data_IF_561216211172
#
_entry.id   IF_561216211172
#
_cell.length_a   1.000
_cell.length_b   1.000
_cell.length_c   1.000
_cell.angle_alpha   90.00
_cell.angle_beta   90.00
_cell.angle_gamma   90.00
#
_symmetry.space_group_name_H-M   'P 1'
#
loop_
_entity.id
_entity.type
_entity.pdbx_description
1 polymer ?
#
# COMPACT_ATOMS: atom_id res chain seq x y z
N UNK A 1 -7.53 -2.01 -7.00
CA UNK A 1 -7.41 -1.20 -5.36
C UNK A 1 -6.05 -0.38 -5.69
N UNK A 2 -5.68 0.72 -5.99
CA UNK A 2 -4.92 1.68 -5.88
C UNK A 2 -3.52 2.01 -5.66
N UNK A 3 -2.63 2.06 -6.13
CA UNK A 3 -1.28 2.03 -5.34
C UNK A 3 -1.25 3.56 -4.68
N UNK A 4 -0.48 3.59 -3.67
CA UNK A 4 -0.48 4.83 -3.13
C UNK A 4 1.64 4.61 -2.58
N UNK A 5 2.58 5.72 -2.74
CA UNK A 5 3.52 6.11 -2.51
C UNK A 5 4.16 7.22 -2.03
N UNK A 6 4.87 7.60 -0.93
CA UNK A 6 4.96 8.26 -0.26
C UNK A 6 6.54 8.70 0.46
N UNK A 7 7.15 9.59 0.36
CA UNK A 7 8.57 10.12 1.08
C UNK A 7 9.03 11.09 2.00
N UNK A 8 9.43 10.89 3.10
CA UNK A 8 10.02 12.04 3.20
C UNK A 8 11.42 11.83 4.40
N UNK A 9 12.04 12.99 3.99
CA UNK A 9 13.60 12.07 4.34
C UNK A 9 14.67 13.42 4.12
N UNK A 10 16.27 13.09 4.34
CA UNK A 10 17.40 14.20 3.69
C UNK A 10 17.47 14.14 2.48
N UNK A 11 16.10 13.12 1.78
CA UNK A 11 16.85 13.37 -0.03
C UNK A 11 16.15 14.22 -0.45
N UNK A 12 16.97 15.01 -1.51
CA UNK A 12 16.24 15.88 -2.42
C UNK A 12 15.68 15.29 -3.96
N UNK A 13 15.32 16.13 -4.71
CA UNK A 13 14.39 15.59 -6.10
C UNK A 13 13.65 14.09 -5.75
N UNK A 14 12.92 14.05 -4.67
CA UNK A 14 12.63 12.88 -4.25
C UNK A 14 10.80 12.63 -5.33
N UNK A 15 10.69 13.66 -6.43
CA UNK A 15 9.81 13.19 -7.11
C UNK A 15 9.79 11.89 -8.12
N UNK A 16 10.73 11.27 -8.54
CA UNK A 16 11.47 10.72 -9.36
C UNK A 16 11.43 9.34 -8.55
N UNK A 17 12.07 8.93 -7.06
CA UNK A 17 11.89 8.24 -6.33
C UNK A 17 10.21 7.71 -5.97
N UNK A 18 9.49 8.45 -5.94
CA UNK A 18 8.42 8.34 -5.57
C UNK A 18 7.78 7.89 -6.87
N UNK A 19 7.68 8.26 -7.96
CA UNK A 19 7.40 7.75 -9.13
C UNK A 19 7.92 6.67 -9.48
N UNK A 20 9.19 6.15 -9.27
CA UNK A 20 9.97 4.72 -9.56
C UNK A 20 9.32 3.75 -8.48
N UNK A 21 8.52 4.07 -7.08
CA UNK A 21 7.60 3.67 -6.18
C UNK A 21 6.55 3.42 -6.92
N UNK A 22 5.91 4.13 -7.37
CA UNK A 22 4.54 4.26 -8.26
C UNK A 22 4.03 3.14 -9.40
N UNK A 23 5.52 2.73 -9.94
CA UNK A 23 5.86 2.04 -10.69
C UNK A 23 6.06 0.36 -10.32
N UNK A 24 6.38 0.70 -9.29
CA UNK A 24 6.17 -1.14 -8.80
C UNK A 24 4.98 -1.58 -8.25
N UNK A 25 3.73 -0.26 -8.25
CA UNK A 25 2.75 -0.92 -7.71
C UNK A 25 1.56 -0.74 -9.24
N UNK A 26 2.19 -0.49 -9.85
CA UNK A 26 1.21 -0.24 -11.17
C UNK A 26 0.11 -1.64 -11.33
N UNK A 27 0.14 -2.76 -10.91
CA UNK A 27 -0.60 -4.01 -10.84
C UNK A 27 -1.58 -3.70 -10.34
N UNK A 28 -1.60 -2.74 -8.90
CA UNK A 28 -3.18 -1.91 -7.95
C UNK A 28 -3.90 -1.02 -9.22
N UNK A 29 -3.56 -0.42 -9.89
CA UNK A 29 -3.92 0.82 -10.90
C UNK A 29 -3.41 1.11 -12.00
N UNK A 30 -4.07 1.28 -12.73
CA UNK A 30 -3.37 1.81 -14.33
C UNK A 30 -4.18 2.39 -15.17
N UNK A 31 -4.99 3.47 -14.35
CA UNK A 31 -5.77 3.85 -15.53
C UNK A 31 -5.72 5.71 -15.06
N UNK A 32 -4.97 6.24 -14.54
CA UNK A 32 -4.42 7.02 -14.41
C UNK A 32 -3.13 7.02 -13.01
N UNK A 33 -1.91 8.24 -12.96
CA UNK A 33 -1.42 8.73 -11.85
C UNK A 33 -1.10 10.16 -11.74
N UNK A 34 -0.08 10.39 -10.77
CA UNK A 34 0.59 11.80 -10.30
C UNK A 34 1.35 11.62 -8.94
N UNK A 35 2.32 12.38 -9.09
CA UNK A 35 2.99 13.02 -8.18
C UNK A 35 2.86 14.26 -7.57
N UNK A 36 2.81 14.66 -6.73
CA UNK A 36 3.17 15.50 -5.78
C UNK A 36 4.16 15.94 -5.00
N UNK A 37 4.96 17.13 -4.72
CA UNK A 37 6.43 17.47 -4.41
C UNK A 37 6.55 18.77 -4.11
N UNK A 38 6.90 19.04 -2.45
CA UNK A 38 6.97 20.00 -1.62
C UNK A 38 8.39 20.89 -1.88
N UNK A 39 8.30 22.22 -2.44
CA UNK A 39 9.83 22.97 -2.94
C UNK A 39 9.45 24.23 -2.58
N UNK A 40 10.09 24.86 -1.63
CA UNK A 40 10.22 26.13 -1.15
C UNK A 40 8.49 26.65 -0.53
N UNK A 41 8.02 25.85 0.21
CA UNK A 41 6.90 26.41 0.73
C UNK A 41 5.32 26.23 -0.25
N UNK A 42 6.26 25.78 -1.27
CA UNK A 42 4.57 25.12 -2.47
C UNK A 42 4.50 23.84 -3.18
N UNK A 43 3.83 23.27 -3.30
CA UNK A 43 3.32 22.31 -3.83
C UNK A 43 3.10 21.93 -5.17
N UNK A 44 4.30 21.34 -6.33
CA UNK A 44 3.99 21.05 -7.03
C UNK A 44 3.60 19.61 -8.05
N UNK A 45 2.48 19.93 -8.72
CA UNK A 45 1.79 18.13 -9.29
C UNK A 45 2.04 17.83 -10.42
N UNK A 46 2.38 16.92 -10.84
CA UNK A 46 2.52 16.38 -12.47
C UNK A 46 1.63 15.53 -12.28
N UNK A 47 0.46 14.68 -13.00
CA UNK A 47 -0.69 14.07 -13.18
C UNK A 47 -1.24 13.72 -14.83
N UNK A 48 -1.40 12.51 -14.83
CA UNK A 48 -2.30 12.01 -16.16
C UNK A 48 -2.73 11.03 -16.26
N UNK A 49 -3.54 10.79 -16.88
CA UNK A 49 -4.95 9.80 -17.19
C UNK A 49 -3.70 9.22 -18.29
N UNK A 50 -4.20 7.68 -18.08
CA UNK A 50 -3.28 6.20 -18.39
C UNK A 50 -2.52 5.67 -17.77
N UNK A 51 -1.73 5.25 -18.24
CA UNK A 51 -0.94 4.12 -17.86
C UNK A 51 0.25 4.63 -17.21
N UNK A 52 0.83 4.62 -16.13
CA UNK A 52 2.29 5.08 -15.48
C UNK A 52 3.11 5.13 -16.64
N UNK A 53 3.61 4.19 -17.30
CA UNK A 53 5.03 4.39 -18.43
C UNK A 53 6.07 4.92 -18.36
N UNK A 54 6.97 5.53 -18.89
CA UNK A 54 7.78 6.25 -18.71
C UNK A 54 8.03 7.56 -18.71
N UNK A 55 7.45 8.29 -17.79
CA UNK A 55 7.33 10.44 -18.01
C UNK A 55 8.48 10.33 -17.03
N UNK A 56 8.61 11.85 -17.75
CA UNK A 56 9.83 12.87 -17.12
C UNK A 56 8.87 13.45 -15.99
N UNK A 57 9.48 13.05 -14.55
CA UNK A 57 9.01 13.64 -13.31
C UNK A 57 10.37 14.79 -12.90
N UNK A 58 11.11 14.96 -14.01
CA UNK A 58 12.82 15.52 -12.90
C UNK A 58 12.60 17.04 -13.47
N UNK A 59 11.21 17.84 -13.79
CA UNK A 59 10.86 19.22 -13.51
C UNK A 59 9.79 19.59 -12.94
N UNK A 60 9.77 18.23 -12.49
CA UNK A 60 8.87 18.85 -10.37
C UNK A 60 10.32 19.20 -9.97
N UNK A 61 9.95 20.69 -8.75
CA UNK A 61 11.28 21.31 -8.28
C UNK A 61 11.73 20.39 -7.25
N UNK A 62 13.07 20.52 -6.83
CA UNK A 62 13.86 20.09 -5.69
C UNK A 62 13.13 19.72 -4.26
N UNK A 63 12.31 18.57 -4.26
CA UNK A 63 12.14 18.64 -2.71
C UNK A 63 12.40 17.21 -1.95
N UNK A 64 12.12 17.44 -0.46
CA UNK A 64 12.38 16.70 -0.16
C UNK A 64 11.50 15.36 1.01
N UNK A 65 9.96 16.64 0.02
CA UNK A 65 8.74 15.69 0.77
C UNK A 65 7.70 14.96 -0.73
N UNK A 66 7.73 13.81 -1.25
CA UNK A 66 6.45 13.54 -2.33
C UNK A 66 5.68 12.79 -1.57
N UNK A 67 4.78 12.66 -2.93
CA UNK A 67 3.73 11.41 -2.30
C UNK A 67 3.21 11.55 -3.93
N UNK A 68 2.58 10.33 -4.37
CA UNK A 68 2.41 9.61 -5.28
C UNK A 68 1.32 8.84 -5.18
N UNK A 69 0.38 8.71 -6.31
CA UNK A 69 -0.97 7.67 -6.44
C UNK A 69 -0.66 7.11 -7.83
N UNK A 70 -1.23 5.74 -8.08
CA UNK A 70 -1.97 5.14 -9.59
C UNK A 70 -3.15 5.16 -8.76
N UNK A 71 -3.95 5.55 -9.81
CA UNK A 71 -5.46 5.48 -9.97
C UNK A 71 -6.05 4.02 -10.57
N UNK A 72 -7.40 3.54 -10.05
CA UNK A 72 -8.54 2.74 -10.77
C UNK A 72 -9.57 3.11 -9.76
N UNK A 73 -10.24 3.82 -11.09
CA UNK A 73 -11.43 4.90 -10.83
C UNK A 73 -12.74 4.36 -10.53
N UNK A 74 -13.02 5.08 -9.33
CA UNK A 74 -13.91 4.34 -8.55
C UNK A 74 -15.48 5.62 -9.30
N UNK A 75 -15.26 6.63 -8.60
CA UNK A 75 -15.82 7.92 -8.89
C UNK A 75 -15.20 9.00 -10.00
N UNK A 76 -16.24 9.48 -10.83
CA UNK A 76 -15.53 10.49 -12.05
C UNK A 76 -14.95 9.88 -13.14
N UNK A 77 -14.66 10.30 -14.46
CA UNK A 77 -13.98 9.73 -15.23
C UNK A 77 -12.35 9.86 -15.38
N UNK A 78 -12.28 8.99 -16.07
CA UNK A 78 -9.83 9.17 -16.52
C UNK A 78 -9.53 10.17 -17.05
N UNK A 79 -9.51 10.97 -16.31
CA UNK A 79 -9.20 12.81 -17.10
C UNK A 79 -7.54 12.97 -15.86
N UNK A 80 -7.11 13.66 -16.65
CA UNK A 80 -5.93 14.37 -15.42
C UNK A 80 -6.44 14.82 -14.37
N UNK A 81 -7.75 15.57 -14.70
CA UNK A 81 -8.23 16.29 -13.72
C UNK A 81 -8.08 15.22 -12.31
N UNK A 82 -9.12 14.24 -12.56
CA UNK A 82 -9.27 13.10 -11.21
C UNK A 82 -8.72 12.54 -10.97
N UNK A 83 -7.37 12.44 -11.65
CA UNK A 83 -5.90 11.66 -11.30
C UNK A 83 -6.10 12.44 -9.95
N UNK A 84 -5.47 11.31 -8.97
CA UNK A 84 -4.85 12.18 -7.88
C UNK A 84 -3.03 12.78 -7.76
N UNK A 85 -2.44 13.42 -7.31
CA UNK A 85 -3.26 14.31 -5.85
C UNK A 85 -3.94 15.28 -6.52
N UNK A 86 -4.94 15.50 -5.22
CA UNK A 86 -6.41 16.27 -5.49
C UNK A 86 -5.28 17.66 -4.49
N UNK A 87 -6.12 18.99 -5.01
CA UNK A 87 -5.69 20.11 -4.14
C UNK A 87 -6.56 20.80 -3.90
N UNK A 88 -6.07 21.16 -1.94
CA UNK A 88 -7.20 22.32 -1.45
C UNK A 88 -7.73 23.52 -2.79
N UNK A 89 -8.20 24.77 -2.29
CA UNK A 89 -8.21 25.70 -2.61
C UNK A 89 -7.58 27.30 -3.28
N UNK A 90 -6.33 26.53 -1.69
CA UNK A 90 -4.95 27.69 -1.54
C UNK A 90 -3.91 26.91 -2.17
N UNK A 91 -3.64 25.47 -2.87
CA UNK A 91 -2.77 24.85 -3.40
C UNK A 91 -1.56 24.56 -2.13
N UNK A 92 -2.38 24.46 -1.02
CA UNK A 92 -1.39 24.14 0.46
C UNK A 92 -1.27 22.65 0.90
N UNK A 93 -2.64 22.18 0.65
CA UNK A 93 -2.83 20.72 0.99
C UNK A 93 -2.59 20.05 -0.09
N UNK A 94 -2.20 18.48 -0.02
CA UNK A 94 -2.22 18.01 -1.25
C UNK A 94 -2.68 16.58 -0.69
N UNK A 95 -3.83 15.59 -1.33
CA UNK A 95 -4.40 14.39 -0.95
C UNK A 95 -4.30 13.48 -2.19
N UNK A 96 -4.05 12.59 -1.44
CA UNK A 96 -3.82 10.54 -2.03
C UNK A 96 -4.87 9.96 -1.05
N UNK A 97 -5.24 9.46 -2.40
CA UNK A 97 -6.59 8.33 -1.37
C UNK A 97 -6.92 6.90 -2.11
N UNK A 98 -6.99 6.15 -1.46
CA UNK A 98 -6.94 4.42 -1.81
C UNK A 98 -8.49 4.33 -0.70
N UNK A 99 -9.49 4.04 -1.63
CA UNK A 99 -11.07 3.94 -0.84
C UNK A 99 -12.05 4.61 -1.52
N UNK A 100 -13.05 4.61 -0.78
CA UNK A 100 -14.25 5.14 -1.46
C UNK A 100 -14.85 6.14 0.34
N UNK A 101 -14.81 7.16 -0.01
CA UNK A 101 -15.54 8.24 1.04
C UNK A 101 -16.98 8.21 0.73
N UNK A 102 -17.90 7.17 1.69
CA UNK A 102 -19.35 7.32 0.69
C UNK A 102 -20.07 8.10 1.15
N UNK A 103 -19.73 9.10 1.95
CA UNK A 103 -20.62 9.80 2.11
C UNK A 103 -20.74 11.20 2.25
N UNK A 104 -19.13 11.32 0.90
CA UNK A 104 -18.64 12.63 0.49
C UNK A 104 -19.88 14.00 -0.20
N UNK A 105 -20.94 13.22 -0.64
CA UNK A 105 -21.84 13.84 -1.38
C UNK A 105 -22.35 15.48 -0.26
N UNK A 106 -22.70 14.31 0.95
CA UNK A 106 -22.83 15.39 1.38
C UNK A 106 -22.04 16.93 2.27
N UNK A 107 -20.98 16.26 2.21
CA UNK A 107 -19.92 17.24 2.41
C UNK A 107 -19.54 18.10 1.38
N UNK A 108 -19.75 17.72 0.07
CA UNK A 108 -19.38 18.56 -1.15
C UNK A 108 -20.68 19.61 -1.12
N UNK A 109 -21.42 19.31 -1.22
CA UNK A 109 -23.06 20.24 -1.09
C UNK A 109 -22.41 21.38 -0.02
N UNK A 110 -22.24 20.59 0.90
CA UNK A 110 -21.94 21.67 1.78
C UNK A 110 -20.44 23.10 1.85
N UNK A 111 -19.65 22.54 1.67
CA UNK A 111 -18.30 22.87 0.92
C UNK A 111 -18.66 23.95 -0.11
N UNK A 112 -19.84 23.98 -1.59
CA UNK A 112 -19.87 24.17 -2.04
C UNK A 112 -20.86 25.76 -1.98
N UNK A 113 -22.03 25.06 -1.15
CA UNK A 113 -22.99 26.45 -0.45
C UNK A 113 -22.09 27.68 0.34
N UNK A 114 -20.64 27.02 1.19
CA UNK A 114 -19.54 27.77 1.56
C UNK A 114 -18.69 28.54 0.22
N UNK A 115 -18.76 28.20 -0.53
CA UNK A 115 -18.13 29.24 -1.68
C UNK A 115 -16.68 28.26 -2.52
N UNK A 116 -16.84 27.17 -1.85
CA UNK A 116 -15.78 26.71 -1.94
C UNK A 116 -15.53 25.68 -3.41
N UNK A 117 -14.69 25.98 -4.81
CA UNK A 117 -14.84 25.64 -6.21
C UNK A 117 -13.87 24.14 -6.39
N UNK A 118 -15.09 22.95 -6.76
CA UNK A 118 -14.41 21.61 -7.38
C UNK A 118 -14.30 21.97 -8.68
N UNK A 119 -13.12 20.98 -8.56
CA UNK A 119 -12.11 21.08 -9.99
C UNK A 119 -12.78 19.51 -10.95
N UNK A 120 -12.57 18.41 -10.11
CA UNK A 120 -12.88 17.07 -10.38
C UNK A 120 -14.27 16.71 -9.76
N UNK A 121 -14.05 15.65 -10.08
CA UNK A 121 -15.75 14.89 -9.71
C UNK A 121 -15.48 13.33 -8.84
N UNK A 122 -14.07 13.39 -7.84
CA UNK A 122 -13.92 12.33 -7.04
C UNK A 122 -14.26 12.71 -5.61
N UNK A 123 -14.33 12.09 -4.76
CA UNK A 123 -14.94 11.86 -3.50
C UNK A 123 -13.62 12.51 -2.73
N UNK A 124 -12.40 12.03 -3.68
CA UNK A 124 -10.74 12.70 -2.68
C UNK A 124 -11.02 14.24 -2.77
N UNK A 125 -11.18 14.97 -3.60
CA UNK A 125 -10.93 16.27 -3.30
C UNK A 125 -12.11 16.75 -2.68
N UNK A 126 -12.92 16.45 -1.67
CA UNK A 126 -13.71 16.85 -0.54
C UNK A 126 -12.78 16.64 0.55
N UNK A 127 -12.03 15.34 0.39
CA UNK A 127 -11.24 15.60 1.81
C UNK A 127 -10.10 16.57 1.58
N UNK A 128 -9.69 17.28 0.59
CA UNK A 128 -8.71 18.47 0.88
C UNK A 128 -9.53 19.65 1.15
N UNK A 129 -10.77 19.80 0.57
CA UNK A 129 -11.14 20.69 1.00
C UNK A 129 -11.77 21.13 2.37
N UNK A 130 -11.95 19.81 2.92
CA UNK A 130 -12.20 19.76 4.35
C UNK A 130 -11.18 19.94 5.52
N UNK A 131 -10.21 19.67 4.83
CA UNK A 131 -8.44 20.17 5.89
C UNK A 131 -8.48 21.66 5.43
N UNK A 132 -8.83 22.19 4.90
CA UNK A 132 -8.75 23.55 5.03
C UNK A 132 -9.23 24.39 6.29
N UNK A 133 -10.08 23.58 6.79
CA UNK A 133 -10.84 24.04 7.97
C UNK A 133 -10.41 23.15 9.04
N UNK A 134 -10.71 21.59 9.28
CA UNK A 134 -10.26 20.73 9.73
C UNK A 134 -9.24 20.23 10.10
N UNK A 135 -8.61 19.61 11.61
CA UNK A 135 -7.41 18.94 11.31
C UNK A 135 -7.34 17.46 10.38
N UNK A 136 -6.72 16.98 10.52
CA UNK A 136 -7.05 15.27 9.90
C UNK A 136 -7.98 14.00 10.72
N UNK A 137 -7.59 14.29 11.75
CA UNK A 137 -8.27 13.33 12.84
C UNK A 137 -9.54 13.46 12.88
N UNK A 138 -10.01 14.63 12.86
CA UNK A 138 -11.31 15.36 12.57
C UNK A 138 -12.17 14.89 10.94
N UNK A 139 -11.02 15.05 10.42
CA UNK A 139 -11.79 14.90 8.92
C UNK A 139 -11.59 13.53 8.46
N UNK A 140 -11.00 12.64 9.30
CA UNK A 140 -11.24 11.18 8.98
C UNK A 140 -12.51 10.66 9.72
N UNK A 141 -12.64 11.33 10.96
CA UNK A 141 -14.05 10.34 11.69
C UNK A 141 -14.90 11.10 11.05
N UNK A 142 -15.12 11.81 10.31
CA UNK A 142 -16.21 12.24 9.43
C UNK A 142 -16.67 11.77 8.25
N UNK A 143 -15.62 10.58 7.49
CA UNK A 143 -15.53 9.93 6.67
C UNK A 143 -16.33 8.48 6.81
N UNK A 144 -17.48 7.95 6.19
CA UNK A 144 -18.03 6.77 6.13
C UNK A 144 -16.83 5.78 4.47
N UNK A 145 -16.61 4.76 5.12
CA UNK A 145 -16.17 3.83 3.65
C UNK A 145 -15.31 3.25 3.98
N UNK A 146 -14.30 2.46 3.18
CA UNK A 146 -12.79 2.52 3.59
C UNK A 146 -11.93 3.01 2.97
N UNK A 147 -10.92 3.26 3.32
CA UNK A 147 -10.18 4.77 3.05
C UNK A 147 -8.81 3.94 3.69
N UNK A 148 -7.76 4.68 2.93
CA UNK A 148 -6.51 5.27 3.26
C UNK A 148 -6.27 6.29 2.69
N UNK A 149 -5.55 6.81 3.59
CA UNK A 149 -5.85 8.76 3.65
C UNK A 149 -4.16 9.19 3.72
N UNK A 150 -3.45 9.49 2.86
CA UNK A 150 -2.03 10.34 2.75
C UNK A 150 -2.28 11.68 2.49
N UNK A 151 -1.73 12.81 3.29
CA UNK A 151 -1.67 14.04 2.43
C UNK A 151 -0.27 15.04 3.50
N UNK A 152 -0.17 16.27 2.48
CA UNK A 152 1.66 17.01 2.73
C UNK A 152 0.54 18.03 3.05
N UNK A 153 1.06 18.87 3.68
CA UNK A 153 0.97 20.61 4.06
C UNK A 153 1.96 21.50 3.33
N UNK A 154 1.89 22.32 2.16
CA UNK A 154 3.67 22.72 2.08
C UNK A 154 4.17 23.72 2.97
N UNK A 155 3.47 23.98 3.89
CA UNK A 155 4.12 24.98 5.07
C UNK A 155 4.71 23.89 5.72
N UNK A 156 4.37 22.81 6.38
CA UNK A 156 4.88 21.81 7.33
C UNK A 156 5.80 20.71 7.25
N UNK A 157 6.82 20.32 7.79
CA UNK A 157 8.01 19.40 6.74
C UNK A 157 6.96 17.53 7.76
N UNK A 158 5.66 17.65 7.23
CA UNK A 158 5.41 16.53 7.85
C UNK A 158 4.46 15.88 6.87
N UNK A 159 4.41 14.42 6.55
CA UNK A 159 2.92 14.09 6.12
C UNK A 159 1.87 13.11 7.26
N UNK A 160 0.91 13.60 6.77
CA UNK A 160 0.05 12.93 7.65
C UNK A 160 -1.03 11.50 7.03
N UNK A 161 -0.86 10.34 7.98
CA UNK A 161 -1.42 9.72 7.50
C UNK A 161 -2.33 8.58 8.32
N UNK A 162 -3.80 8.14 7.67
CA UNK A 162 -4.56 7.23 8.12
C UNK A 162 -5.27 6.22 7.48
N UNK A 163 -5.89 5.34 8.15
CA UNK A 163 -6.76 3.71 7.48
C UNK A 163 -7.78 3.82 7.95
N UNK A 164 -9.14 3.50 7.58
CA UNK A 164 -9.99 2.24 7.95
C UNK A 164 -10.37 1.17 6.47
N UNK A 165 -9.43 0.17 7.13
CA UNK A 165 -10.13 -1.10 5.93
C UNK A 165 -8.33 -1.25 4.60
N UNK A 166 -8.10 -0.18 3.92
CA UNK A 166 -7.84 0.22 3.05
C UNK A 166 -6.04 -0.02 3.58
N UNK A 167 -5.19 -0.93 3.29
CA UNK A 167 -3.74 -1.11 3.30
C UNK A 167 -2.86 0.14 3.20
N UNK A 168 -2.06 0.19 4.13
CA UNK A 168 -1.15 1.11 4.20
C UNK A 168 -0.02 0.60 5.06
N UNK A 169 0.83 1.12 4.61
CA UNK A 169 2.08 0.62 5.34
C UNK A 169 3.35 1.72 5.39
N UNK A 170 4.37 1.81 6.38
CA UNK A 170 5.22 2.81 6.48
C UNK A 170 6.40 1.85 6.88
N UNK A 171 7.83 2.60 6.13
CA UNK A 171 8.84 2.13 5.71
C UNK A 171 9.58 3.27 6.19
N UNK A 172 10.38 2.36 7.38
CA UNK A 172 11.57 3.11 8.77
C UNK A 172 13.20 3.31 7.51
N UNK A 173 13.55 4.44 7.43
CA UNK A 173 15.02 4.48 7.19
C UNK A 173 15.14 5.35 8.04
N UNK A 174 17.18 5.74 7.77
CA UNK A 174 17.42 6.47 8.61
C UNK A 174 17.56 7.68 7.98
N UNK A 175 16.97 8.66 9.19
CA UNK A 175 16.66 10.09 8.80
C UNK A 175 15.90 10.26 7.77
N UNK A 176 14.99 9.45 7.10
CA UNK A 176 13.82 9.05 6.12
C UNK A 176 12.75 8.37 6.10
N UNK A 177 11.76 8.48 5.64
CA UNK A 177 10.42 7.70 6.38
C UNK A 177 9.86 7.24 4.63
N UNK A 178 9.36 6.41 4.86
CA UNK A 178 8.32 5.92 3.08
C UNK A 178 7.04 5.54 3.66
N UNK A 179 6.37 5.39 2.90
CA UNK A 179 4.60 5.03 2.66
C UNK A 179 4.25 4.28 1.67
N UNK A 180 3.42 3.40 1.89
CA UNK A 180 3.43 2.76 0.94
C UNK A 180 1.57 1.75 1.04
N UNK A 181 1.10 1.90 -0.27
CA UNK A 181 -0.11 0.70 0.12
C UNK A 181 0.61 -1.11 -0.28
N UNK A 182 1.34 -0.95 -0.36
CA UNK A 182 2.27 -2.52 -0.33
C UNK A 182 3.94 -2.36 0.31
N UNK A 183 3.71 -3.15 1.05
CA UNK A 183 5.12 -3.44 1.45
C UNK A 183 6.25 -4.02 0.31
N UNK A 184 5.77 -4.36 -0.43
CA UNK A 184 6.79 -4.70 -1.54
C UNK A 184 7.02 -3.79 -2.18
N UNK A 185 7.05 -2.61 -2.67
CA UNK A 185 7.21 -1.20 -2.49
C UNK A 185 8.35 -0.64 -2.27
N UNK A 186 8.37 -0.88 -0.77
CA UNK A 186 8.98 -0.19 0.24
C UNK A 186 10.54 -1.41 0.76
N UNK A 187 10.42 -2.78 0.01
CA UNK A 187 11.56 -3.16 0.46
C UNK A 187 13.23 -2.62 -0.65
N UNK A 188 13.36 -2.37 -1.36
CA UNK A 188 14.46 -1.75 -2.10
C UNK A 188 14.73 -0.61 -1.11
N UNK A 189 13.63 0.09 -0.43
CA UNK A 189 14.47 0.98 0.82
C UNK A 189 14.79 0.84 1.97
N UNK A 190 13.49 -0.23 2.60
CA UNK A 190 13.63 -0.51 4.03
C UNK A 190 12.94 -2.07 4.16
N UNK A 191 13.75 -2.78 4.80
CA UNK A 191 12.97 -4.33 5.17
C UNK A 191 12.43 -3.50 6.99
N UNK A 192 12.29 -2.31 7.30
CA UNK A 192 11.61 -2.51 8.83
C UNK A 192 10.13 -1.50 8.41
N UNK A 193 9.45 -1.93 8.70
CA UNK A 193 7.91 -1.65 8.37
C UNK A 193 7.19 -1.70 9.75
N UNK A 194 5.95 -0.69 9.39
CA UNK A 194 4.77 -1.47 10.23
C UNK A 194 3.29 -0.96 9.63
N UNK A 195 2.72 -1.86 9.81
CA UNK A 195 1.06 -1.95 8.89
C UNK A 195 0.74 -1.04 9.63
N UNK A 196 0.20 -0.23 9.44
CA UNK A 196 -0.81 0.56 9.82
C UNK A 196 -2.61 -0.13 10.72
N UNK A 197 -2.85 0.07 11.39
CA UNK A 197 -3.83 -0.64 11.88
C UNK A 197 -5.39 0.23 11.80
N UNK A 198 -6.59 -0.04 11.52
CA UNK A 198 -7.80 0.20 11.74
C UNK A 198 -8.11 1.35 12.71
N UNK A 199 -7.68 2.88 12.39
CA UNK A 199 -8.11 4.30 12.91
C UNK A 199 -6.72 4.86 13.75
N UNK A 200 -6.05 3.94 13.00
CA UNK A 200 -4.50 4.93 13.83
C UNK A 200 -3.79 5.80 12.53
N UNK A 201 -3.72 7.26 13.59
CA UNK A 201 -3.59 8.13 12.66
C UNK A 201 -2.32 8.57 13.21
N UNK A 202 -1.17 8.67 12.26
CA UNK A 202 0.16 9.07 12.37
C UNK A 202 0.50 9.74 11.44
N UNK A 203 1.59 10.89 12.22
CA UNK A 203 2.25 11.86 11.43
C UNK A 203 3.86 11.41 11.59
N UNK A 204 3.76 11.46 10.08
CA UNK A 204 5.58 11.07 9.94
C UNK A 204 6.64 12.53 9.15
N UNK A 205 7.77 12.80 10.01
CA UNK A 205 8.73 13.64 9.72
C UNK A 205 9.58 12.69 8.85
N UNK A 206 11.07 13.19 9.00
CA UNK A 206 12.57 12.88 8.26
C UNK A 206 12.95 12.15 9.77
N UNK A 207 12.53 12.79 10.86
CA UNK A 207 13.73 12.09 12.02
C UNK A 207 11.96 10.45 12.79
N UNK A 208 10.83 11.68 12.99
CA UNK A 208 10.44 10.56 13.41
C UNK A 208 9.11 10.33 13.22
N UNK A 209 8.01 9.12 13.39
CA UNK A 209 6.57 8.95 13.35
C UNK A 209 6.17 8.81 14.84
N UNK A 210 4.78 9.80 14.65
CA UNK A 210 4.14 10.14 15.93
C UNK A 210 2.41 9.11 15.46
N UNK A 211 2.10 8.58 16.55
CA UNK A 211 0.83 7.81 16.52
C UNK A 211 0.47 6.17 16.36
N UNK A 212 1.83 5.88 16.32
CA UNK A 212 2.16 4.31 16.05
C UNK A 212 1.67 3.64 17.35
N UNK A 213 0.66 2.88 17.28
CA UNK A 213 0.24 1.63 18.43
C UNK A 213 0.73 0.80 18.49
N UNK A 214 0.93 -0.09 16.96
CA UNK A 214 2.03 -1.65 17.00
C UNK A 214 3.23 -1.27 16.89
N UNK A 215 3.77 -2.84 16.58
CA UNK A 215 4.87 -2.87 16.55
C UNK A 215 5.60 -2.66 15.15
N UNK A 216 7.20 -2.17 15.42
CA UNK A 216 7.87 -2.37 13.94
C UNK A 216 8.11 -3.86 13.63
N UNK A 217 7.95 -4.18 12.35
CA UNK A 217 8.23 -5.44 12.26
C UNK A 217 9.48 -5.67 11.43
N UNK A 218 9.91 -6.66 10.87
CA UNK A 218 11.23 -6.50 9.88
C UNK A 218 10.56 -7.89 8.77
N UNK A 219 10.37 -7.42 7.58
CA UNK A 219 10.28 -8.20 6.08
C UNK A 219 11.87 -8.81 5.94
N UNK A 220 11.10 -10.57 6.22
CA UNK A 220 12.05 -11.33 6.12
C UNK A 220 12.10 -11.85 4.21
N UNK A 221 11.01 -11.26 3.58
CA UNK A 221 10.99 -11.73 2.20
C UNK A 221 11.69 -11.49 1.24
N UNK A 222 12.47 -11.76 0.22
CA UNK A 222 12.95 -11.46 -0.79
C UNK A 222 12.42 -11.08 -1.94
N UNK A 223 12.86 -9.80 -2.45
CA UNK A 223 12.46 -9.12 -3.91
C UNK A 223 12.23 -10.00 -4.78
N UNK A 224 13.38 -11.30 -5.40
CA UNK A 224 12.97 -12.20 -6.17
C UNK A 224 11.62 -12.52 -6.18
N UNK A 225 11.24 -12.74 -5.34
CA UNK A 225 9.97 -13.97 -4.96
C UNK A 225 8.37 -13.17 -5.73
N UNK A 226 8.60 -11.25 -5.79
CA UNK A 226 7.90 -10.28 -6.25
C UNK A 226 8.07 -9.94 -8.17
N UNK A 227 9.11 -10.78 -8.51
CA UNK A 227 9.32 -9.75 -9.64
C UNK A 227 9.37 -11.14 -10.56
N UNK A 228 9.23 -10.66 -12.00
CA UNK A 228 9.12 -11.76 -13.40
C UNK A 228 10.01 -12.70 -13.09
N UNK A 229 11.32 -12.20 -13.23
CA UNK A 229 12.58 -13.32 -13.15
C UNK A 229 12.65 -13.43 -14.88
N UNK A 230 12.71 -15.00 -14.38
CA UNK A 230 12.97 -15.47 -16.03
C UNK A 230 12.11 -15.80 -16.72
N UNK A 231 10.38 -15.28 -16.28
CA UNK A 231 9.37 -15.33 -16.82
C UNK A 231 8.62 -14.45 -18.00
N UNK A 232 8.70 -14.36 -18.81
CA UNK A 232 7.92 -13.43 -19.83
C UNK A 232 5.96 -12.87 -18.74
N UNK A 233 5.73 -13.35 -18.01
CA UNK A 233 4.87 -13.23 -17.83
C UNK A 233 4.53 -13.56 -16.43
N UNK A 234 3.80 -12.46 -15.36
CA UNK A 234 3.63 -13.16 -14.02
C UNK A 234 2.49 -14.09 -13.42
N UNK A 235 1.56 -14.39 -14.49
CA UNK A 235 0.86 -15.10 -14.60
C UNK A 235 1.29 -16.60 -14.98
N UNK A 236 2.23 -16.62 -15.61
CA UNK A 236 3.13 -18.03 -16.28
C UNK A 236 4.10 -18.33 -15.28
N UNK A 237 4.68 -17.36 -14.83
CA UNK A 237 5.44 -17.22 -13.31
C UNK A 237 4.61 -18.28 -12.28
N UNK A 238 3.86 -17.49 -11.64
CA UNK A 238 2.40 -17.81 -10.68
C UNK A 238 2.04 -19.09 -10.89
N UNK A 239 1.62 -20.02 -11.99
CA UNK A 239 1.41 -21.10 -12.59
C UNK A 239 2.60 -21.93 -12.63
N UNK A 240 3.98 -21.68 -12.80
CA UNK A 240 4.96 -22.63 -12.28
C UNK A 240 5.21 -23.07 -11.27
N UNK A 241 5.13 -21.91 -10.20
CA UNK A 241 5.65 -21.94 -8.74
C UNK A 241 4.60 -22.63 -8.17
N UNK A 242 3.45 -22.78 -8.73
CA UNK A 242 1.69 -23.87 -8.12
C UNK A 242 2.62 -24.33 -7.34
N UNK A 243 3.46 -25.57 -7.12
CA UNK A 243 3.83 -26.81 -6.49
C UNK A 243 4.75 -26.27 -5.93
N UNK A 244 5.51 -25.29 -6.06
CA UNK A 244 6.57 -24.67 -5.12
C UNK A 244 5.51 -24.03 -3.60
N UNK A 245 4.89 -23.24 -4.41
CA UNK A 245 3.46 -22.46 -3.50
C UNK A 245 2.71 -23.58 -2.29
N UNK A 246 2.49 -24.65 -2.84
CA UNK A 246 1.98 -25.58 -2.04
C UNK A 246 2.45 -26.17 -1.40
N UNK A 247 3.82 -26.86 -1.44
CA UNK A 247 4.50 -27.02 -0.77
C UNK A 247 5.08 -26.23 0.45
N UNK A 248 5.36 -25.19 0.52
CA UNK A 248 5.67 -23.67 1.44
C UNK A 248 4.53 -23.67 2.10
N UNK A 249 3.47 -23.46 1.55
CA UNK A 249 2.19 -23.55 2.41
C UNK A 249 2.33 -24.79 3.67
N UNK A 250 2.14 -25.90 3.22
CA UNK A 250 2.25 -26.99 3.79
C UNK A 250 3.39 -27.31 4.70
N UNK A 251 4.32 -26.66 4.63
CA UNK A 251 5.97 -26.69 5.38
C UNK A 251 5.51 -25.20 6.53
N UNK A 252 4.72 -24.19 6.68
CA UNK A 252 4.13 -23.74 7.58
C UNK A 252 3.35 -24.31 8.02
N UNK A 253 2.23 -25.31 7.74
CA UNK A 253 1.14 -25.44 8.42
C UNK A 253 2.49 -27.09 9.46
N UNK A 254 2.48 -27.92 8.91
CA UNK A 254 3.71 -28.42 9.87
C UNK A 254 4.79 -27.89 11.10
N UNK A 255 5.11 -26.30 10.62
CA UNK A 255 5.54 -26.32 11.94
C UNK A 255 4.85 -25.61 12.69
N UNK A 256 2.91 -25.26 13.24
CA UNK A 256 2.15 -25.27 13.86
C UNK A 256 1.51 -26.16 15.23
N UNK A 257 2.51 -27.75 14.37
CA UNK A 257 2.41 -28.67 16.03
C UNK A 257 3.25 -29.69 16.28
N UNK A 258 3.79 -28.74 17.29
CA UNK A 258 4.82 -29.55 18.31
C UNK A 258 3.57 -29.70 19.34
N UNK A 259 2.87 -30.63 18.52
CA UNK A 259 2.04 -31.81 19.85
C UNK A 259 3.08 -32.90 20.36
N UNK A 260 3.80 -32.55 21.20
CA UNK A 260 4.10 -33.58 22.23
C UNK A 260 3.64 -34.66 22.64
N UNK A 261 4.10 -36.13 22.03
CA UNK A 261 2.82 -36.83 22.45
C UNK A 261 2.44 -37.60 21.71
N UNK A 262 2.43 -38.14 20.88
CA UNK A 262 2.26 -39.91 20.37
C UNK A 262 2.92 -40.22 19.47
N UNK A 263 4.11 -40.75 19.86
CA UNK A 263 5.35 -41.47 19.24
C UNK A 263 5.57 -42.61 20.07
N UNK A 264 4.51 -43.90 19.96
CA UNK A 264 5.10 -45.30 20.07
C UNK A 264 3.51 -45.75 19.39
N UNK A 265 3.68 -46.33 18.48
CA UNK A 265 3.39 -47.51 17.75
C UNK A 265 4.24 -47.59 16.38
N UNK A 266 4.72 -48.46 16.03
CA UNK A 266 5.35 -49.76 14.89
C UNK A 266 4.12 -50.12 14.64
N UNK A 267 3.15 -48.97 13.30
CA UNK A 267 2.16 -49.90 12.47
C UNK A 267 1.86 -48.78 11.76
N UNK A 268 1.71 -48.85 10.01
CA UNK A 268 1.47 -47.96 9.19
C UNK A 268 -0.06 -47.65 9.61
N UNK A 269 -0.68 -45.97 10.13
CA UNK A 269 -2.01 -46.21 10.14
C UNK A 269 -2.13 -45.07 9.06
N UNK A 270 -3.59 -45.12 8.61
CA UNK A 270 -4.03 -43.85 7.84
C UNK A 270 -4.53 -43.03 8.41
N UNK A 271 -3.98 -41.67 8.35
CA UNK A 271 -4.50 -40.70 9.50
C UNK A 271 -4.98 -39.84 8.80
N UNK A 272 -6.57 -40.16 8.81
CA UNK A 272 -7.41 -39.41 8.22
C UNK A 272 -7.55 -37.89 8.23
N UNK A 273 -7.61 -37.07 7.87
CA UNK A 273 -7.72 -35.58 8.15
C UNK A 273 -8.92 -35.45 7.56
N UNK A 274 -9.77 -34.55 7.41
CA UNK A 274 -11.03 -34.07 7.41
C UNK A 274 -10.45 -32.50 7.53
N UNK A 275 -10.64 -31.41 6.20
CA UNK A 275 -10.29 -30.09 6.34
C UNK A 275 -11.84 -29.56 5.30
N UNK A 276 -12.54 -28.93 6.31
CA UNK A 276 -13.60 -27.85 5.24
C UNK A 276 -13.11 -26.56 5.41
N UNK A 277 -13.12 -26.48 3.86
CA UNK A 277 -12.73 -24.73 2.91
C UNK A 277 -14.02 -24.81 2.04
N UNK A 278 -14.65 -24.15 1.88
CA UNK A 278 -15.79 -23.65 0.95
C UNK A 278 -16.79 -25.35 0.78
N UNK A 279 -17.74 -25.33 1.26
CA UNK A 279 -18.51 -26.51 0.90
C UNK A 279 -18.69 -27.66 -0.08
N UNK A 280 -17.53 -28.20 -0.41
CA UNK A 280 -17.28 -29.15 -0.84
C UNK A 280 -16.20 -29.97 -0.34
N UNK A 281 -16.79 -31.21 0.18
CA UNK A 281 -15.70 -32.24 0.79
C UNK A 281 -14.94 -32.66 -0.58
N UNK A 282 -13.34 -32.30 -0.58
CA UNK A 282 -12.21 -33.49 -1.31
C UNK A 282 -11.43 -33.87 -0.08
N UNK A 283 -11.40 -35.33 -0.61
CA UNK A 283 -10.17 -36.11 0.38
C UNK A 283 -8.92 -35.67 -0.35
N UNK A 284 -7.72 -35.32 0.26
CA UNK A 284 -6.76 -35.75 -0.56
C UNK A 284 -5.81 -36.97 -0.01
N UNK A 285 -5.50 -37.89 -0.49
CA UNK A 285 -4.47 -38.70 0.40
C UNK A 285 -2.70 -38.02 -0.19
N UNK A 286 -2.20 -38.56 1.03
CA UNK A 286 -0.73 -38.76 1.12
C UNK A 286 0.27 -39.62 1.28
N UNK A 287 0.42 -40.05 0.51
CA UNK A 287 1.74 -41.35 0.81
C UNK A 287 3.27 -40.36 0.92
N UNK A 288 3.64 -40.60 2.30
CA UNK A 288 4.95 -40.19 2.77
C UNK A 288 5.95 -41.43 2.49
N UNK A 289 7.43 -41.19 1.30
CA UNK A 289 8.04 -42.37 0.72
C UNK A 289 8.89 -42.24 2.41
N UNK A 290 9.38 -43.03 3.25
CA UNK A 290 10.49 -43.30 3.86
C UNK A 290 11.64 -43.80 3.09
N UNK A 291 12.28 -43.05 3.10
CA UNK A 291 13.74 -43.10 2.68
C UNK A 291 14.76 -43.68 3.61
N UNK A 292 14.35 -45.17 2.74
CA UNK A 292 15.56 -46.45 3.38
C UNK A 292 16.79 -45.51 3.40
N UNK A 293 17.36 -45.65 5.23
CA UNK A 293 19.01 -45.05 4.77
C UNK A 293 19.77 -46.72 4.69
N UNK A 294 20.02 -47.31 3.40
CA UNK A 294 20.76 -48.26 2.90
C UNK A 294 22.05 -47.46 3.03
N UNK A 295 23.27 -47.33 3.94
CA UNK A 295 24.16 -47.54 4.18
C UNK A 295 24.94 -48.92 4.21
N UNK A 296 26.08 -49.01 3.61
CA UNK A 296 26.88 -49.78 3.83
C UNK A 296 28.32 -49.31 2.46
N UNK A 297 29.50 -49.23 2.42
CA UNK A 297 30.90 -49.62 1.75
C UNK A 297 30.80 -49.70 0.52
#
# INVERSE_FOLDING_TARGET
MCGIFGYIGFRKNVARLVFEGLKSLEYRGYDSWGVAAVSDGKIFIKKKAGRIGDFNVNDLPSGNIAIGHTRWATHGSVTDVNAHPHLDCKGKIAVIHNGIFENYEKYRKSLIKKGHKFISQTDTEVISHLLEKYDFKTVFNKMEGLNAVIAINSEREEIFAVRNGSPLVIGFGKGENFLASDAAALIPYTRKVHFLEDDESVVITADKVIGITSKIQTLHWRIEEGQKGRFKHFMLKSSRLRNRVIRGSCQGIFVLKNCRGACKSRNWKRVWLSYRFFEQEKSCYCYIPIRRNDGYS
#
